data_IF_272438319097
#
_entry.id   IF_272438319097
#
_cell.length_a   1.000
_cell.length_b   1.000
_cell.length_c   1.000
_cell.angle_alpha   90.00
_cell.angle_beta   90.00
_cell.angle_gamma   90.00
#
_symmetry.space_group_name_H-M   'P 1'
#
loop_
_entity.id
_entity.type
_entity.pdbx_description
1 polymer ?
#
# COMPACT_ATOMS: atom_id res chain seq x y z
N UNK A 1 -17.50 -6.42 2.45
CA UNK A 1 -18.22 -4.84 2.91
C UNK A 1 -16.96 -4.26 3.94
N UNK A 2 -16.16 -4.65 5.08
CA UNK A 2 -15.62 -3.70 6.15
C UNK A 2 -13.67 -4.08 5.27
N UNK A 3 -14.20 -4.63 4.67
CA UNK A 3 -12.70 -4.55 3.66
C UNK A 3 -12.28 -3.64 2.72
N UNK A 4 -13.40 -3.35 1.57
CA UNK A 4 -14.16 -2.14 0.89
C UNK A 4 -13.82 -0.63 1.36
N UNK A 5 -14.49 -0.83 2.59
CA UNK A 5 -14.80 0.45 3.83
C UNK A 5 -13.84 0.61 4.37
N UNK A 6 -13.06 0.19 4.43
CA UNK A 6 -11.22 0.00 5.19
C UNK A 6 -10.60 0.62 3.96
N UNK A 7 -10.33 -0.70 3.26
CA UNK A 7 -8.81 -0.37 2.44
C UNK A 7 -9.08 0.80 1.00
N UNK A 8 -10.09 0.70 0.70
CA UNK A 8 -10.75 1.65 -0.34
C UNK A 8 -10.92 3.19 0.03
N UNK A 9 -12.54 2.81 1.20
CA UNK A 9 -13.39 4.11 1.35
C UNK A 9 -12.68 5.32 2.19
N UNK A 10 -11.68 4.48 3.13
CA UNK A 10 -11.04 4.61 4.04
C UNK A 10 -9.28 5.64 3.74
N UNK A 11 -9.19 4.99 2.59
CA UNK A 11 -7.54 5.62 1.34
C UNK A 11 -8.48 7.61 1.20
N UNK A 12 -9.65 7.03 0.35
CA UNK A 12 -10.22 8.29 0.17
C UNK A 12 -10.62 9.39 1.00
N UNK A 13 -11.27 9.21 2.16
CA UNK A 13 -11.40 9.52 3.20
C UNK A 13 -10.12 10.38 3.90
N UNK A 14 -9.35 9.82 3.87
CA UNK A 14 -8.18 10.58 4.11
C UNK A 14 -7.60 11.41 3.26
N UNK A 15 -7.66 11.14 1.61
CA UNK A 15 -6.94 11.91 0.90
C UNK A 15 -8.24 13.01 0.49
N UNK A 16 -9.42 12.76 0.44
CA UNK A 16 -10.23 14.19 0.60
C UNK A 16 -9.92 14.94 2.20
N UNK A 17 -9.79 14.76 3.08
CA UNK A 17 -9.18 15.55 4.33
C UNK A 17 -8.23 16.52 4.09
N UNK A 18 -7.41 16.12 3.24
CA UNK A 18 -5.74 17.31 3.17
C UNK A 18 -5.92 17.72 1.63
N UNK A 19 -6.65 16.81 0.52
CA UNK A 19 -6.48 17.32 -0.77
C UNK A 19 -6.94 18.78 -0.97
N UNK A 20 -8.02 19.48 -1.28
CA UNK A 20 -7.88 21.22 -0.98
C UNK A 20 -7.09 21.96 -0.10
N UNK A 21 -6.55 21.36 0.78
CA UNK A 21 -6.05 22.28 1.38
C UNK A 21 -4.38 22.32 0.79
N UNK A 22 -4.01 20.86 0.44
CA UNK A 22 -2.53 21.06 0.03
C UNK A 22 -2.70 21.71 -1.83
N UNK A 23 -4.11 21.21 -2.14
CA UNK A 23 -3.88 22.44 -3.93
C UNK A 23 -3.81 23.70 -3.67
N UNK A 24 -4.51 24.02 -2.86
CA UNK A 24 -4.96 25.93 -2.27
C UNK A 24 -3.12 26.11 -2.23
N UNK A 25 -2.42 25.07 -1.39
CA UNK A 25 -1.44 25.39 -0.83
C UNK A 25 -0.27 25.85 -2.01
N UNK A 26 -0.60 24.58 -3.03
CA UNK A 26 0.11 24.36 -4.23
C UNK A 26 1.43 23.21 -3.99
N UNK A 27 1.53 22.95 -2.58
CA UNK A 27 2.20 21.66 -2.32
C UNK A 27 1.75 20.66 -1.02
N UNK A 28 2.34 19.38 -1.59
CA UNK A 28 1.78 18.62 -0.46
C UNK A 28 2.41 17.18 -0.69
N UNK A 29 2.42 16.50 -0.20
CA UNK A 29 3.04 14.93 -0.18
C UNK A 29 2.07 13.75 0.30
N UNK A 30 1.54 12.83 -0.63
CA UNK A 30 1.03 11.58 -0.07
C UNK A 30 0.96 10.45 -0.33
N UNK A 31 1.35 9.51 1.00
CA UNK A 31 1.97 8.55 0.39
C UNK A 31 0.81 7.08 1.24
N UNK A 32 0.41 6.42 -0.01
CA UNK A 32 -0.43 5.64 0.07
C UNK A 32 0.33 3.96 0.39
N UNK A 33 -0.27 3.38 1.17
CA UNK A 33 0.37 1.46 1.54
C UNK A 33 -0.73 0.66 0.87
N UNK A 34 -0.37 0.18 -0.57
CA UNK A 34 -1.06 -0.69 -1.06
C UNK A 34 -0.17 -2.31 -0.36
N UNK A 35 -0.02 -3.08 -1.49
CA UNK A 35 0.32 -4.27 -1.59
C UNK A 35 1.36 -4.73 -2.53
N UNK A 36 1.71 -6.16 -2.75
CA UNK A 36 2.13 -6.65 -3.76
C UNK A 36 0.70 -7.46 -4.39
N UNK A 37 -0.15 -7.56 -3.31
CA UNK A 37 -1.22 -8.05 -3.95
C UNK A 37 -2.26 -6.98 -4.81
N UNK A 38 -1.90 -5.71 -5.00
CA UNK A 38 -2.22 -4.65 -6.07
C UNK A 38 -1.32 -4.78 -6.81
N UNK A 39 -0.35 -5.47 -7.38
CA UNK A 39 0.33 -5.69 -8.24
C UNK A 39 -0.12 -7.24 -9.29
N UNK A 40 -0.15 -8.07 -8.37
CA UNK A 40 -0.47 -9.50 -8.86
C UNK A 40 -1.79 -10.05 -8.28
N UNK A 41 -2.10 -10.70 -8.54
CA UNK A 41 -3.40 -11.98 -7.67
C UNK A 41 -2.51 -12.77 -7.51
N UNK A 42 -3.41 -13.35 -5.63
CA UNK A 42 -2.73 -14.21 -5.09
C UNK A 42 -4.12 -15.15 -4.95
N UNK A 43 -3.82 -16.38 -5.25
CA UNK A 43 -4.98 -17.48 -4.73
C UNK A 43 -5.75 -17.47 -3.26
N UNK A 44 -7.05 -17.45 -3.37
CA UNK A 44 -8.00 -17.11 -2.45
C UNK A 44 -8.18 -15.33 -1.72
N UNK A 45 -7.21 -14.48 -2.60
CA UNK A 45 -6.97 -13.39 -1.96
C UNK A 45 -7.85 -11.97 -3.27
N UNK A 46 -9.23 -12.38 -3.84
CA UNK A 46 -9.34 -11.43 -4.66
C UNK A 46 -10.26 -10.59 -4.63
N UNK A 47 -10.80 -11.17 -3.48
CA UNK A 47 -11.28 -9.05 -2.83
C UNK A 47 -10.26 -8.81 -2.46
N UNK A 48 -9.23 -8.96 -1.50
CA UNK A 48 -8.44 -7.85 -0.59
C UNK A 48 -7.40 -8.02 -1.84
N UNK A 49 -6.79 -8.47 -3.16
CA UNK A 49 -6.06 -7.66 -4.53
C UNK A 49 -6.70 -7.01 -5.06
N UNK A 50 -8.12 -6.87 -5.26
CA UNK A 50 -9.20 -5.83 -6.01
C UNK A 50 -9.11 -4.93 -5.19
N UNK A 51 -9.01 -4.72 -3.69
CA UNK A 51 -8.94 -3.35 -2.83
C UNK A 51 -7.69 -2.86 -3.01
N UNK A 52 -6.47 -3.56 -2.61
CA UNK A 52 -5.01 -3.11 -2.98
C UNK A 52 -4.99 -2.95 -4.78
N UNK A 53 -5.51 -3.11 -5.49
CA UNK A 53 -5.17 -2.46 -6.99
C UNK A 53 -5.89 -1.24 -7.47
N UNK A 54 -7.41 -0.95 -6.44
CA UNK A 54 -7.92 -0.06 -6.19
C UNK A 54 -6.96 1.33 -5.71
N UNK A 55 -6.44 1.03 -4.73
CA UNK A 55 -5.36 1.80 -3.73
C UNK A 55 -4.15 2.43 -4.98
N UNK A 56 -3.79 1.17 -5.51
CA UNK A 56 -2.43 2.16 -6.70
C UNK A 56 -3.35 2.82 -7.76
N UNK A 57 -4.51 2.11 -8.19
CA UNK A 57 -5.01 3.12 -9.09
C UNK A 57 -5.72 4.97 -8.73
N UNK A 58 -6.05 4.71 -7.49
CA UNK A 58 -6.13 5.53 -6.61
C UNK A 58 -5.22 6.88 -6.47
N UNK A 59 -3.86 6.28 -6.31
CA UNK A 59 -2.55 7.38 -6.31
C UNK A 59 -2.35 7.53 -7.09
N UNK A 60 -2.36 6.88 -8.27
CA UNK A 60 -2.12 7.52 -10.02
C UNK A 60 -2.65 8.20 -10.33
N UNK A 61 -4.13 8.23 -10.34
CA UNK A 61 -5.52 9.19 -10.44
C UNK A 61 -5.09 11.02 -9.67
N UNK A 62 -4.80 10.28 -8.71
CA UNK A 62 -4.21 11.71 -7.33
C UNK A 62 -3.34 12.25 -8.39
N UNK A 63 -2.11 11.58 -8.84
CA UNK A 63 -1.12 12.31 -9.52
C UNK A 63 -0.91 12.98 -10.34
N UNK A 64 -1.57 12.43 -11.37
CA UNK A 64 -2.31 13.05 -12.29
C UNK A 64 -3.46 14.17 -12.17
N UNK A 65 -4.35 14.18 -11.52
CA UNK A 65 -5.29 15.08 -11.19
C UNK A 65 -4.73 16.84 -10.29
N UNK A 66 -3.65 15.98 -9.78
CA UNK A 66 -2.62 17.07 -9.00
C UNK A 66 -1.96 18.10 -9.61
N UNK A 67 -1.98 17.44 -10.80
CA UNK A 67 -1.13 17.99 -11.85
C UNK A 67 0.39 18.87 -11.53
N UNK A 68 0.93 18.24 -10.84
CA UNK A 68 2.44 18.49 -10.74
C UNK A 68 2.57 19.18 -9.17
N UNK A 69 1.45 19.64 -8.57
CA UNK A 69 1.53 20.15 -7.39
C UNK A 69 1.93 19.43 -6.05
N UNK A 70 1.26 18.43 -6.19
CA UNK A 70 1.68 16.93 -5.27
C UNK A 70 2.63 15.57 -5.20
N UNK A 71 3.39 15.38 -4.58
CA UNK A 71 4.12 14.25 -4.37
C UNK A 71 3.71 12.98 -3.90
N UNK A 72 3.32 12.47 -4.98
CA UNK A 72 2.35 10.82 -4.35
C UNK A 72 3.05 10.04 -4.83
N UNK A 73 2.87 9.12 -3.71
CA UNK A 73 3.75 7.86 -3.33
C UNK A 73 2.86 6.49 -3.48
N UNK A 74 2.63 5.40 -3.74
CA UNK A 74 2.32 3.99 -3.53
C UNK A 74 3.21 3.21 -3.23
N UNK A 75 3.15 2.50 -2.32
CA UNK A 75 4.30 1.71 -1.45
C UNK A 75 3.43 0.30 -1.73
N UNK A 76 3.58 -0.75 -2.19
CA UNK A 76 3.83 -2.31 -2.37
C UNK A 76 4.19 -3.54 -1.92
N UNK A 77 4.01 -3.20 -0.07
CA UNK A 77 4.46 -4.35 0.40
C UNK A 77 4.47 -5.71 0.19
N UNK A 78 5.57 -6.26 0.47
CA UNK A 78 5.48 -7.91 0.01
C UNK A 78 5.24 -8.70 1.51
N UNK A 79 5.55 -9.57 1.92
CA UNK A 79 5.84 -10.16 3.33
C UNK A 79 6.33 -9.46 4.45
N UNK A 80 6.06 -8.69 5.09
CA UNK A 80 6.03 -8.01 6.49
C UNK A 80 5.54 -7.95 7.57
N UNK A 81 6.30 -8.08 8.77
CA UNK A 81 5.96 -8.66 10.06
C UNK A 81 4.86 -6.91 10.97
N UNK A 82 3.14 -7.63 10.08
CA UNK A 82 2.10 -6.89 10.27
C UNK A 82 1.12 -7.35 11.05
N UNK A 83 -0.03 -6.87 12.18
CA UNK A 83 -1.10 -7.66 12.50
C UNK A 83 -2.10 -8.22 11.69
N UNK A 84 -1.95 -7.79 10.49
CA UNK A 84 -2.86 -8.72 9.00
C UNK A 84 -3.17 -9.33 9.47
N UNK A 85 -2.13 -10.55 9.89
CA UNK A 85 -2.49 -12.24 10.50
C UNK A 85 -3.87 -12.28 11.40
N UNK A 86 -3.44 -11.22 12.34
CA UNK A 86 -4.46 -11.57 13.12
C UNK A 86 -6.32 -11.08 12.80
N UNK A 87 -6.21 -10.50 11.37
CA UNK A 87 -7.45 -10.06 11.48
C UNK A 87 -7.82 -10.69 10.22
N UNK A 88 -7.63 -11.46 10.06
CA UNK A 88 -8.12 -13.16 8.80
C UNK A 88 -8.98 -13.85 9.57
N UNK A 89 -10.28 -13.77 9.69
CA UNK A 89 -10.88 -14.70 10.19
C UNK A 89 -11.53 -16.44 9.44
N UNK A 90 -11.27 -16.27 8.37
CA UNK A 90 -11.22 -17.34 7.32
C UNK A 90 -9.95 -18.54 7.22
N UNK A 91 -10.31 -19.53 8.67
CA UNK A 91 -9.40 -20.80 8.94
C UNK A 91 -8.46 -21.27 7.87
N UNK A 92 -9.17 -21.14 6.51
CA UNK A 92 -8.56 -22.04 5.69
C UNK A 92 -7.38 -20.87 5.17
N UNK A 93 -7.66 -19.68 4.59
CA UNK A 93 -7.21 -18.49 4.56
C UNK A 93 -5.68 -18.91 5.46
N UNK A 94 -5.98 -18.96 7.15
CA UNK A 94 -5.30 -18.05 7.49
C UNK A 94 -4.48 -19.84 7.40
N UNK A 95 -4.84 -20.94 7.48
CA UNK A 95 -3.90 -22.10 7.15
C UNK A 95 -2.70 -21.94 5.97
N UNK A 96 -3.34 -21.94 5.01
CA UNK A 96 -2.49 -21.60 3.81
C UNK A 96 -1.82 -20.55 3.97
N UNK A 97 -2.00 -19.41 4.52
CA UNK A 97 -0.90 -18.71 4.75
C UNK A 97 0.09 -18.94 5.77
N UNK A 98 0.06 -19.70 6.86
CA UNK A 98 0.77 -20.04 7.48
C UNK A 98 1.15 -21.97 6.92
N UNK A 99 0.44 -22.49 6.61
CA UNK A 99 1.17 -23.42 5.96
C UNK A 99 2.17 -23.27 4.65
N UNK A 100 2.22 -22.35 4.14
CA UNK A 100 3.11 -21.52 4.04
C UNK A 100 4.32 -21.56 5.12
N UNK A 101 4.91 -21.81 5.39
CA UNK A 101 5.93 -22.33 6.33
C UNK A 101 7.03 -21.34 5.93
N UNK A 102 7.22 -20.88 4.39
CA UNK A 102 7.74 -20.15 3.52
C UNK A 102 7.66 -18.38 3.87
N UNK A 103 6.07 -18.04 3.98
CA UNK A 103 5.63 -17.08 4.49
C UNK A 103 6.05 -16.47 5.43
N UNK A 104 5.92 -17.25 7.04
CA UNK A 104 5.91 -16.98 8.19
C UNK A 104 7.60 -16.71 8.65
N UNK A 105 8.53 -17.42 7.78
CA UNK A 105 9.81 -17.36 7.44
C UNK A 105 10.69 -16.11 6.57
N UNK A 106 9.78 -15.82 5.84
CA UNK A 106 10.21 -14.58 5.15
C UNK A 106 10.03 -13.31 5.82
N UNK A 107 8.63 -13.29 6.48
CA UNK A 107 8.29 -11.65 6.61
C UNK A 107 9.99 -11.13 7.39
N UNK A 108 9.72 -9.68 6.86
CA UNK A 108 10.59 -8.94 7.32
C UNK A 108 10.11 -8.15 8.38
N UNK A 109 10.55 -6.88 9.51
CA UNK A 109 10.54 -6.27 9.90
C UNK A 109 9.87 -4.95 9.58
N UNK A 110 8.71 -4.87 9.90
CA UNK A 110 7.78 -3.53 9.35
C UNK A 110 8.48 -2.39 9.31
N UNK A 111 9.73 -1.86 10.38
CA UNK A 111 10.83 -1.33 10.20
C UNK A 111 10.81 -0.80 8.58
N UNK A 112 11.48 -1.74 7.88
CA UNK A 112 11.51 -2.06 6.49
C UNK A 112 10.81 -0.99 5.54
N UNK A 113 9.52 -0.89 5.90
CA UNK A 113 8.14 -0.22 5.15
C UNK A 113 8.87 1.59 5.81
N UNK A 114 8.70 1.45 7.04
CA UNK A 114 9.06 2.56 8.01
C UNK A 114 10.18 3.46 6.82
N UNK A 115 11.18 2.79 6.17
CA UNK A 115 12.42 3.28 5.88
C UNK A 115 11.71 4.09 4.65
N UNK A 116 11.15 3.18 3.99
CA UNK A 116 10.46 3.57 2.27
C UNK A 116 9.75 4.76 2.47
N UNK A 117 9.17 4.91 3.27
CA UNK A 117 7.88 6.18 4.01
C UNK A 117 9.08 7.46 3.81
N UNK A 118 10.17 7.35 4.67
CA UNK A 118 11.12 8.39 4.91
C UNK A 118 11.29 8.66 3.30
N UNK A 119 12.19 7.64 2.84
CA UNK A 119 13.03 8.01 1.41
C UNK A 119 11.97 8.86 0.16
N UNK A 120 10.60 8.58 0.75
CA UNK A 120 9.69 9.16 -0.55
C UNK A 120 9.69 10.39 -0.06
N UNK A 121 9.16 10.41 1.67
CA UNK A 121 9.09 12.11 2.38
C UNK A 121 10.69 12.66 1.84
N UNK A 122 11.87 12.39 2.27
CA UNK A 122 13.14 12.90 1.71
C UNK A 122 12.77 13.33 0.23
N UNK A 123 12.20 12.60 -0.68
CA UNK A 123 12.59 13.93 -2.01
C UNK A 123 11.96 15.09 -2.39
N UNK A 124 12.79 15.95 -3.01
CA UNK A 124 13.18 17.51 -3.15
C UNK A 124 11.57 17.67 -3.80
N UNK A 125 11.09 18.65 -4.08
CA UNK A 125 9.79 19.20 -4.11
C UNK A 125 9.92 19.16 -5.99
N UNK A 126 9.55 18.60 -6.93
CA UNK A 126 9.67 18.58 -8.20
C UNK A 126 9.73 17.08 -8.76
N UNK A 127 10.36 15.86 -7.69
CA UNK A 127 10.27 14.90 -8.13
C UNK A 127 9.37 14.06 -6.98
N UNK A 128 9.27 13.21 -7.35
CA UNK A 128 8.57 11.83 -6.25
C UNK A 128 8.58 10.53 -6.81
N UNK A 129 9.27 9.56 -5.70
CA UNK A 129 8.86 8.57 -5.92
C UNK A 129 7.33 7.80 -6.14
N UNK A 130 6.67 7.61 -7.52
CA UNK A 130 5.51 7.42 -7.89
C UNK A 130 5.21 5.67 -6.78
N UNK A 131 6.15 5.08 -7.18
CA UNK A 131 5.68 3.33 -7.21
C UNK A 131 7.05 3.23 -5.76
N UNK A 132 6.97 2.97 -5.12
CA UNK A 132 7.88 1.25 -4.12
C UNK A 132 7.46 0.00 -3.88
N UNK A 133 8.21 -0.58 -4.57
CA UNK A 133 7.87 -2.09 -4.65
C UNK A 133 8.82 -2.74 -3.57
N UNK A 134 8.56 -3.34 -2.37
CA UNK A 134 9.46 -4.08 -1.55
C UNK A 134 8.77 -5.40 -1.15
N UNK A 135 10.18 -6.18 -1.36
CA UNK A 135 9.99 -7.60 -0.84
C UNK A 135 10.84 -8.16 -0.26
N UNK A 136 10.62 -9.07 0.51
CA UNK A 136 11.99 -9.88 0.95
C UNK A 136 12.68 -10.54 -0.03
N UNK A 137 13.90 -10.54 -0.30
CA UNK A 137 14.69 -11.14 -0.82
C UNK A 137 14.57 -12.29 -1.32
N UNK A 138 13.94 -13.11 -0.31
CA UNK A 138 13.64 -14.24 -1.01
C UNK A 138 12.14 -14.88 -1.51
N UNK A 139 11.59 -13.83 -1.55
CA UNK A 139 9.72 -13.94 -1.42
C UNK A 139 9.68 -13.70 -3.56
N UNK A 140 9.65 -15.18 -3.69
CA UNK A 140 9.71 -15.30 -5.31
C UNK A 140 8.24 -15.22 -6.21
N UNK A 141 7.21 -14.11 -5.37
CA UNK A 141 5.77 -13.66 -6.11
C UNK A 141 5.25 -12.25 -5.57
#
# INVERSE_FOLDING_TARGET
DQMIDVNIKGVLYAIDAVYSHMMERGSGQIINISSVAGKRLIPGSAVYSGTKFAVGAISEGLRIESAGKLQVTCIFPGAFETELGSSIKDEKMLEYLMSEAKYANLAQPAERIADAIIYALEQKPGVAANEIVLRPTAQDF
#
